data_IF_211403263445
#
_entry.id   IF_211403263445
#
_cell.length_a   1.000
_cell.length_b   1.000
_cell.length_c   1.000
_cell.angle_alpha   90.00
_cell.angle_beta   90.00
_cell.angle_gamma   90.00
#
_symmetry.space_group_name_H-M   'P 1'
#
loop_
_entity.id
_entity.type
_entity.pdbx_description
1 polymer ?
#
# COMPACT_ATOMS: atom_id res chain seq x y z
N UNK A 1 -4.99 9.18 2.87
CA UNK A 1 -4.12 8.03 3.06
C UNK A 1 -2.63 8.42 2.31
N UNK A 2 -3.46 7.74 0.71
CA UNK A 2 -2.78 8.14 -0.22
C UNK A 2 -1.69 8.21 -0.38
N UNK A 3 -1.68 9.70 -0.21
CA UNK A 3 -0.62 10.95 -0.34
C UNK A 3 0.56 10.39 1.07
N UNK A 4 0.31 10.37 2.15
CA UNK A 4 1.23 9.92 3.06
C UNK A 4 1.73 8.57 2.92
N UNK A 5 1.11 7.41 2.32
CA UNK A 5 1.90 6.33 2.16
C UNK A 5 3.08 6.62 0.40
N UNK A 6 2.38 7.87 -0.28
CA UNK A 6 4.05 7.79 -1.09
C UNK A 6 4.70 8.69 -0.89
N UNK A 7 4.67 9.40 0.71
CA UNK A 7 5.68 9.93 1.58
C UNK A 7 6.35 9.50 2.03
N UNK A 8 6.07 8.31 2.44
CA UNK A 8 6.84 7.49 3.57
C UNK A 8 7.71 6.29 2.34
N UNK A 9 7.09 5.99 1.44
CA UNK A 9 7.75 4.89 0.35
C UNK A 9 8.99 5.81 0.07
N UNK A 10 8.47 6.77 -0.46
CA UNK A 10 9.89 7.68 -1.20
C UNK A 10 10.92 8.18 0.22
N UNK A 11 10.48 8.22 1.30
CA UNK A 11 10.95 8.28 2.36
C UNK A 11 12.49 7.84 2.84
N UNK A 12 11.79 6.05 2.71
CA UNK A 12 12.56 5.50 3.19
C UNK A 12 13.37 4.45 2.11
N UNK A 13 12.78 5.30 0.63
CA UNK A 13 13.85 4.30 -0.51
C UNK A 13 13.12 2.78 -0.58
N UNK A 14 11.71 3.39 -0.61
CA UNK A 14 10.97 1.59 -0.53
C UNK A 14 10.87 1.65 -2.14
N UNK A 15 11.01 -0.02 -2.50
CA UNK A 15 11.60 -0.33 -3.70
C UNK A 15 10.20 -2.00 -3.91
N UNK A 16 10.02 -2.21 -5.11
CA UNK A 16 8.96 -3.15 -5.12
C UNK A 16 7.51 -2.94 -4.41
N UNK A 17 6.45 -4.04 -4.39
CA UNK A 17 5.30 -3.80 -3.75
C UNK A 17 5.39 -3.73 -2.25
N UNK A 18 4.63 -3.24 -1.82
CA UNK A 18 4.30 -3.02 0.00
C UNK A 18 3.00 -2.54 0.17
N UNK A 19 2.71 -2.67 1.03
CA UNK A 19 1.29 -1.92 1.84
C UNK A 19 1.56 -1.43 2.72
N UNK A 20 1.07 -0.44 2.93
CA UNK A 20 0.92 0.69 4.19
C UNK A 20 -0.50 0.48 4.89
N UNK A 21 -0.25 0.39 5.92
CA UNK A 21 -2.01 -0.15 6.55
C UNK A 21 -2.02 1.28 7.93
N UNK A 22 -3.20 1.43 7.65
CA UNK A 22 -4.09 2.56 8.56
C UNK A 22 -5.06 1.95 9.26
N UNK A 23 -5.29 2.14 10.04
CA UNK A 23 -6.39 2.45 11.19
C UNK A 23 -7.37 3.57 10.86
N UNK A 24 -8.53 3.73 10.46
CA UNK A 24 -9.60 4.47 10.16
C UNK A 24 -10.72 4.63 11.16
N UNK A 25 -10.81 5.80 11.83
CA UNK A 25 -12.12 5.67 12.46
C UNK A 25 -13.35 6.79 12.07
N UNK A 26 -14.43 6.08 11.42
CA UNK A 26 -15.35 6.68 10.63
C UNK A 26 -16.35 7.78 11.57
N UNK A 27 -15.96 8.03 12.75
CA UNK A 27 -16.74 9.06 13.66
C UNK A 27 -16.27 10.70 12.98
N UNK A 28 -14.95 10.29 13.34
CA UNK A 28 -14.20 11.76 13.25
C UNK A 28 -13.17 12.23 12.03
N UNK A 29 -13.63 10.69 10.83
CA UNK A 29 -12.47 10.56 9.77
C UNK A 29 -11.42 11.27 9.93
N UNK A 30 -10.83 10.65 10.84
CA UNK A 30 -9.49 10.57 11.30
C UNK A 30 -8.82 8.99 10.77
N UNK A 31 -7.16 8.99 10.44
CA UNK A 31 -6.71 7.80 10.25
C UNK A 31 -5.26 8.09 10.62
N UNK A 32 -4.88 6.85 10.96
CA UNK A 32 -3.40 6.63 11.63
C UNK A 32 -2.82 5.53 11.64
N UNK A 33 -1.39 5.60 11.44
CA UNK A 33 -0.37 4.56 10.56
C UNK A 33 -0.31 3.69 11.68
N UNK A 34 -0.49 2.49 10.92
CA UNK A 34 0.16 1.18 11.60
C UNK A 34 1.61 0.68 11.41
N UNK A 35 1.28 0.36 10.20
CA UNK A 35 2.71 -0.36 9.68
C UNK A 35 2.85 0.23 8.31
N UNK A 36 4.43 -0.41 7.58
CA UNK A 36 4.37 -0.51 6.27
C UNK A 36 4.85 -2.15 6.53
N UNK A 37 4.21 -3.09 5.87
CA UNK A 37 4.67 -4.42 5.17
C UNK A 37 5.39 -4.45 3.91
N UNK A 38 6.27 -5.21 4.39
CA UNK A 38 7.60 -5.14 2.95
C UNK A 38 7.39 -5.65 2.12
N UNK A 39 6.50 -6.26 1.81
CA UNK A 39 6.11 -7.95 1.08
C UNK A 39 4.82 -7.35 -0.11
N UNK A 40 4.86 -7.99 -1.20
CA UNK A 40 3.44 -8.50 -1.96
C UNK A 40 2.78 -9.22 -0.43
N UNK A 41 1.42 -8.80 -0.39
CA UNK A 41 0.44 -9.10 0.20
C UNK A 41 -0.13 -10.35 -0.15
N UNK A 42 -0.84 -11.21 0.65
CA UNK A 42 -1.85 -12.62 0.02
C UNK A 42 -3.31 -11.93 -1.25
N UNK A 43 -3.82 -10.64 -0.47
CA UNK A 43 -4.87 -10.34 -0.56
C UNK A 43 -4.30 -9.15 -2.06
N UNK A 44 -3.28 -9.50 -2.38
CA UNK A 44 -3.06 -8.26 -3.74
C UNK A 44 -4.18 -8.72 -4.99
N UNK A 45 -4.61 -9.94 -4.78
CA UNK A 45 -5.31 -9.95 -6.50
C UNK A 45 -6.79 -8.66 -6.44
N UNK A 46 -7.26 -8.53 -5.04
CA UNK A 46 -8.38 -7.59 -4.51
C UNK A 46 -7.90 -6.38 -5.29
N UNK A 47 -6.23 -5.84 -5.20
CA UNK A 47 -5.95 -4.87 -6.27
C UNK A 47 -5.74 -4.86 -7.47
N UNK A 48 -5.21 -5.93 -8.11
CA UNK A 48 -5.09 -5.95 -9.32
C UNK A 48 -6.52 -6.35 -10.44
N UNK A 49 -7.42 -6.76 -9.54
CA UNK A 49 -8.90 -6.95 -10.06
C UNK A 49 -9.75 -5.34 -10.30
N UNK A 50 -9.41 -4.26 -9.27
CA UNK A 50 -9.41 -2.93 -9.30
C UNK A 50 -8.93 -2.14 -10.37
N UNK A 51 -7.71 -2.44 -10.77
CA UNK A 51 -6.92 -1.62 -11.43
C UNK A 51 -6.31 -2.31 -12.82
N UNK A 52 -6.54 -3.21 -13.33
CA UNK A 52 -6.16 -4.37 -14.32
C UNK A 52 -4.75 -4.11 -14.31
N UNK A 53 -3.95 -4.14 -13.05
CA UNK A 53 -2.46 -4.43 -13.03
C UNK A 53 -2.30 -5.61 -12.53
N UNK A 54 -1.45 -6.17 -13.20
CA UNK A 54 -0.18 -7.82 -12.86
C UNK A 54 0.53 -6.95 -11.87
N UNK A 55 0.38 -7.11 -10.75
CA UNK A 55 0.92 -7.01 -9.92
C UNK A 55 2.36 -7.46 -9.25
N UNK A 56 2.40 -9.10 -9.28
CA UNK A 56 3.67 -10.00 -9.55
C UNK A 56 4.90 -9.65 -10.93
N UNK A 57 3.97 -9.44 -12.06
CA UNK A 57 4.82 -8.65 -13.14
C UNK A 57 5.17 -7.78 -12.82
N UNK A 58 4.41 -6.53 -12.49
CA UNK A 58 5.37 -5.39 -12.56
C UNK A 58 6.52 -5.20 -10.90
N UNK A 59 6.53 -6.36 -10.69
CA UNK A 59 7.39 -6.55 -9.64
C UNK A 59 9.01 -7.00 -10.00
N UNK A 60 8.25 -8.10 -11.44
CA UNK A 60 9.64 -8.29 -12.19
C UNK A 60 10.59 -7.32 -13.54
N UNK A 61 9.63 -6.43 -13.61
CA UNK A 61 9.92 -5.89 -14.71
C UNK A 61 11.15 -4.74 -14.27
#
# INVERSE_FOLDING_TARGET
>A
MEKAAVRLAKMVGYVSAGTIEYLYNPKDQTYFFLELNPRLQVEHPCTEMVTDINLPACQLQ
#
